data_IF_618702332746
#
_entry.id   IF_618702332746
#
_cell.length_a   1.000
_cell.length_b   1.000
_cell.length_c   1.000
_cell.angle_alpha   90.00
_cell.angle_beta   90.00
_cell.angle_gamma   90.00
#
_symmetry.space_group_name_H-M   'P 1'
#
loop_
_entity.id
_entity.type
_entity.pdbx_description
1 polymer ?
#
# COMPACT_ATOMS: atom_id res chain seq x y z
N UNK A 1 -12.56 -21.24 -25.46
CA UNK A 1 -11.67 -21.68 -25.29
C UNK A 1 -10.07 -21.29 -25.58
N UNK A 2 -9.73 -21.67 -24.31
CA UNK A 2 -8.00 -21.59 -24.03
C UNK A 2 -7.22 -22.51 -23.73
N UNK A 3 -5.71 -22.67 -23.62
CA UNK A 3 -5.03 -23.68 -23.73
C UNK A 3 -4.59 -22.90 -21.96
N UNK A 4 -4.02 -23.97 -20.54
CA UNK A 4 -3.78 -23.69 -19.46
C UNK A 4 -2.07 -23.21 -19.90
N UNK A 5 -1.46 -22.24 -19.63
CA UNK A 5 -0.01 -22.02 -19.74
C UNK A 5 0.80 -22.74 -19.27
N UNK A 6 0.60 -23.49 -18.26
CA UNK A 6 1.26 -24.49 -17.68
C UNK A 6 1.15 -26.00 -18.02
N UNK A 7 0.25 -26.60 -18.15
CA UNK A 7 0.04 -28.00 -18.19
C UNK A 7 -0.84 -28.30 -19.68
N UNK A 8 -0.84 -27.24 -20.45
CA UNK A 8 -1.71 -27.60 -21.62
C UNK A 8 -3.03 -27.76 -21.85
N UNK A 9 -3.65 -28.20 -20.29
CA UNK A 9 -5.06 -28.56 -20.57
C UNK A 9 -6.10 -27.52 -21.50
N UNK A 10 -7.22 -28.04 -21.51
CA UNK A 10 -8.04 -27.30 -22.37
C UNK A 10 -8.75 -26.69 -21.54
N UNK A 11 -8.91 -25.34 -21.04
CA UNK A 11 -9.94 -24.45 -20.03
C UNK A 11 -10.60 -23.25 -20.97
N UNK A 12 -11.77 -23.68 -19.97
CA UNK A 12 -12.46 -21.87 -20.10
C UNK A 12 -11.48 -20.73 -19.74
N UNK A 13 -11.85 -19.71 -20.91
CA UNK A 13 -11.44 -18.54 -20.92
C UNK A 13 -11.68 -17.79 -19.07
N UNK A 14 -12.59 -18.18 -18.99
CA UNK A 14 -12.94 -17.36 -17.40
C UNK A 14 -12.58 -18.27 -16.03
N UNK A 15 -11.97 -19.57 -16.46
CA UNK A 15 -11.55 -20.39 -15.55
C UNK A 15 -10.56 -19.32 -14.68
N UNK A 16 -11.12 -19.50 -12.67
CA UNK A 16 -9.91 -18.77 -12.35
C UNK A 16 -9.00 -19.83 -11.74
N UNK A 17 -8.91 -21.65 -11.98
CA UNK A 17 -8.27 -22.17 -11.71
C UNK A 17 -8.24 -23.34 -12.65
N UNK A 18 -6.94 -23.71 -12.96
CA UNK A 18 -6.75 -24.68 -13.47
C UNK A 18 -7.19 -26.41 -12.98
N UNK A 19 -8.33 -27.08 -13.45
CA UNK A 19 -8.69 -27.95 -13.08
C UNK A 19 -7.88 -29.48 -12.98
N UNK A 20 -6.99 -29.35 -13.64
CA UNK A 20 -5.90 -30.36 -13.65
C UNK A 20 -4.65 -30.13 -13.22
N UNK A 21 -3.99 -29.06 -13.00
CA UNK A 21 -2.87 -28.70 -12.47
C UNK A 21 -2.71 -27.74 -10.82
N UNK A 22 -4.10 -27.02 -10.80
CA UNK A 22 -4.21 -25.55 -10.51
C UNK A 22 -3.87 -24.64 -10.59
N UNK A 23 -3.00 -24.20 -11.50
CA UNK A 23 -2.21 -22.81 -12.28
C UNK A 23 -3.56 -21.46 -11.81
N UNK A 24 -3.83 -20.78 -11.16
CA UNK A 24 -4.39 -19.64 -11.41
C UNK A 24 -4.58 -18.72 -12.50
N UNK A 25 -5.53 -18.55 -12.50
CA UNK A 25 -5.84 -17.52 -13.71
C UNK A 25 -5.16 -18.15 -14.86
N UNK A 26 -5.24 -19.57 -15.64
CA UNK A 26 -4.59 -20.09 -16.45
C UNK A 26 -4.69 -20.15 -17.72
N UNK A 27 -5.48 -19.13 -18.18
CA UNK A 27 -5.94 -18.33 -19.03
C UNK A 27 -4.90 -17.48 -19.87
N UNK A 28 -4.89 -16.57 -18.51
CA UNK A 28 -3.45 -15.84 -18.83
C UNK A 28 -2.18 -16.01 -19.46
N UNK A 29 -1.78 -15.88 -20.58
CA UNK A 29 -0.23 -16.00 -20.59
C UNK A 29 1.02 -15.72 -19.82
N UNK A 30 0.32 -14.72 -19.22
CA UNK A 30 1.66 -14.50 -17.86
C UNK A 30 0.18 -13.94 -16.70
N UNK A 31 0.89 -14.49 -15.95
CA UNK A 31 0.29 -14.04 -14.21
C UNK A 31 1.32 -13.93 -13.20
N UNK A 32 1.06 -12.43 -12.91
CA UNK A 32 1.85 -11.61 -12.29
C UNK A 32 1.74 -11.20 -10.51
N UNK A 33 0.17 -12.10 -10.19
CA UNK A 33 -0.74 -11.51 -9.48
C UNK A 33 -2.04 -11.85 -9.25
N UNK A 34 -2.77 -10.46 -8.30
CA UNK A 34 -4.22 -10.34 -8.48
C UNK A 34 -4.99 -9.07 -8.08
N UNK A 35 -5.50 -8.65 -7.86
CA UNK A 35 -5.90 -7.16 -7.79
C UNK A 35 -5.59 -6.38 -8.74
N UNK A 36 -5.55 -4.66 -8.78
CA UNK A 36 -5.22 -3.71 -9.44
C UNK A 36 -4.70 -3.00 -8.96
N UNK A 37 -3.33 -2.74 -10.09
CA UNK A 37 -2.04 -1.57 -9.82
C UNK A 37 -2.20 -1.11 -11.38
N UNK A 38 -1.89 0.74 -10.97
CA UNK A 38 -1.97 1.61 -11.69
C UNK A 38 -1.01 1.99 -11.69
N UNK A 39 0.03 2.96 -12.61
CA UNK A 39 1.27 3.54 -12.84
C UNK A 39 1.09 4.87 -14.09
N UNK A 40 1.31 5.74 -13.43
CA UNK A 40 1.22 6.94 -14.35
C UNK A 40 2.43 7.02 -15.36
N UNK A 41 2.13 7.42 -16.24
CA UNK A 41 3.15 7.65 -17.51
C UNK A 41 4.31 8.29 -17.13
N UNK A 42 3.78 9.49 -16.38
CA UNK A 42 4.74 10.56 -16.28
C UNK A 42 5.29 9.85 -14.97
N UNK A 43 6.58 10.63 -14.97
CA UNK A 43 7.96 10.17 -13.83
C UNK A 43 8.57 10.95 -13.25
N UNK A 44 8.46 11.86 -11.75
CA UNK A 44 9.30 12.50 -11.25
C UNK A 44 10.37 11.61 -10.04
N UNK A 45 11.48 12.37 -10.39
CA UNK A 45 12.81 11.74 -9.23
C UNK A 45 12.90 10.26 -10.06
N UNK A 46 12.27 9.41 -10.98
CA UNK A 46 12.14 7.98 -11.30
C UNK A 46 11.07 7.25 -10.49
N UNK A 47 10.15 8.09 -10.00
CA UNK A 47 8.75 7.13 -8.97
C UNK A 47 7.93 8.01 -10.19
N UNK A 48 6.35 7.18 -10.49
CA UNK A 48 5.62 7.79 -11.20
C UNK A 48 4.56 8.46 -10.29
N UNK A 49 4.14 9.94 -11.16
CA UNK A 49 3.15 10.62 -10.25
C UNK A 49 2.24 10.39 -9.74
N UNK A 50 1.31 9.18 -10.13
CA UNK A 50 0.43 8.46 -9.65
C UNK A 50 0.76 7.12 -9.46
N UNK A 51 0.89 6.56 -8.50
CA UNK A 51 1.37 4.83 -8.14
C UNK A 51 -0.47 4.41 -7.50
N UNK A 52 -1.75 3.67 -8.08
CA UNK A 52 -2.34 3.10 -6.93
C UNK A 52 -2.29 1.64 -7.23
N UNK A 53 -2.15 0.72 -6.28
CA UNK A 53 -2.29 -0.41 -6.17
C UNK A 53 -3.05 -1.07 -4.79
N UNK A 54 -3.71 -1.50 -5.13
CA UNK A 54 -4.29 -3.12 -4.02
C UNK A 54 -4.43 -4.53 -5.13
N UNK A 55 -2.85 -4.64 -5.74
CA UNK A 55 -2.49 -6.23 -6.12
C UNK A 55 -1.65 -6.76 -4.88
N UNK A 56 -1.58 -7.81 -5.57
CA UNK A 56 -0.82 -8.68 -4.54
C UNK A 56 -0.34 -9.75 -5.35
N UNK A 57 1.33 -10.02 -5.44
CA UNK A 57 1.89 -10.68 -6.25
C UNK A 57 1.56 -12.36 -5.89
N UNK A 58 2.24 -13.33 -7.03
CA UNK A 58 1.37 -14.35 -6.65
C UNK A 58 1.94 -15.51 -5.38
N UNK A 59 3.00 -14.83 -4.70
CA UNK A 59 3.45 -15.06 -3.64
C UNK A 59 2.79 -14.68 -2.33
N UNK A 60 1.33 -14.03 -2.49
CA UNK A 60 0.55 -13.24 -1.45
C UNK A 60 1.63 -11.88 -0.42
N UNK A 61 2.26 -11.31 -1.02
CA UNK A 61 2.89 -10.07 -1.25
C UNK A 61 1.91 -9.08 -1.06
N UNK A 62 1.71 -8.13 -1.05
CA UNK A 62 0.96 -7.06 -1.70
C UNK A 62 2.31 -5.90 -2.31
N UNK A 63 1.77 -5.29 -3.56
CA UNK A 63 2.45 -4.46 -4.55
C UNK A 63 2.32 -2.90 -3.33
N UNK A 64 3.01 -2.68 -2.87
CA UNK A 64 3.38 -1.18 -1.78
C UNK A 64 3.46 -0.17 -2.86
N UNK A 65 2.23 0.49 -2.72
CA UNK A 65 1.99 1.77 -4.21
C UNK A 65 3.14 2.99 -3.65
N UNK A 66 4.20 3.07 -4.64
CA UNK A 66 5.07 3.86 -4.69
C UNK A 66 4.76 5.45 -5.98
N UNK A 67 5.03 6.61 -5.19
CA UNK A 67 4.98 7.80 -6.39
C UNK A 67 4.70 8.95 -5.69
N UNK A 68 4.59 9.87 -5.74
CA UNK A 68 4.51 11.50 -5.58
C UNK A 68 3.19 11.20 -4.89
N UNK A 69 2.20 10.85 -5.66
CA UNK A 69 0.70 10.30 -4.96
C UNK A 69 0.52 8.81 -5.11
N UNK A 70 0.68 8.49 -3.49
CA UNK A 70 0.68 6.68 -3.61
C UNK A 70 -0.87 6.39 -3.20
N UNK A 71 -1.62 5.65 -3.76
CA UNK A 71 -2.89 5.21 -3.07
C UNK A 71 -3.13 3.44 -2.82
N UNK A 72 -3.07 3.35 -1.62
CA UNK A 72 -3.30 1.50 -1.97
C UNK A 72 -3.55 1.05 -0.29
N UNK A 73 -2.80 -0.26 -0.49
CA UNK A 73 -3.37 -0.83 1.22
C UNK A 73 -1.64 -0.25 2.25
N UNK A 74 -0.99 -0.14 1.13
CA UNK A 74 0.85 -0.19 1.50
C UNK A 74 1.09 0.84 0.68
N UNK A 75 1.27 2.41 1.25
CA UNK A 75 1.53 3.19 0.15
C UNK A 75 3.38 3.84 0.83
N UNK A 76 3.91 4.23 0.23
CA UNK A 76 5.07 5.16 -0.08
C UNK A 76 4.99 6.55 -1.26
N UNK A 77 5.40 7.33 -0.27
CA UNK A 77 5.59 8.37 -0.95
C UNK A 77 5.53 10.34 -0.77
N UNK A 78 5.07 10.90 -1.48
CA UNK A 78 5.26 12.48 -0.84
C UNK A 78 3.63 12.53 -0.37
N UNK A 79 2.75 12.35 -1.04
CA UNK A 79 1.42 12.11 -0.55
C UNK A 79 0.40 10.65 -0.79
N UNK A 80 0.33 10.34 0.73
CA UNK A 80 -0.44 8.84 0.67
C UNK A 80 -1.61 8.89 1.46
N UNK A 81 -2.35 7.86 0.35
CA UNK A 81 -3.67 7.46 1.17
C UNK A 81 -3.76 6.00 0.93
N UNK A 82 -3.62 5.62 2.56
CA UNK A 82 -3.31 4.24 2.56
C UNK A 82 -4.13 3.67 3.99
N UNK A 83 -3.82 2.49 4.27
CA UNK A 83 -4.21 1.91 5.37
C UNK A 83 -2.81 1.61 6.15
N UNK A 84 -2.06 1.24 5.63
CA UNK A 84 -0.03 1.93 6.20
C UNK A 84 0.34 2.78 5.13
N UNK A 85 1.11 3.37 5.43
CA UNK A 85 1.06 4.57 4.86
C UNK A 85 2.72 4.88 5.61
N UNK A 86 4.24 5.28 4.30
CA UNK A 86 4.87 6.48 5.17
C UNK A 86 5.16 7.46 3.99
N UNK A 87 5.12 8.63 4.64
CA UNK A 87 5.00 9.75 3.53
C UNK A 87 5.37 11.00 4.00
N UNK A 88 5.53 12.26 3.15
CA UNK A 88 5.56 13.53 3.88
C UNK A 88 4.07 14.24 4.37
N UNK A 89 3.19 13.59 3.31
CA UNK A 89 1.64 14.25 3.84
C UNK A 89 1.01 13.16 3.52
N UNK A 90 0.21 12.64 5.19
CA UNK A 90 -0.14 10.88 5.12
C UNK A 90 -1.73 11.15 5.45
N UNK A 91 -2.89 10.25 4.59
CA UNK A 91 -3.79 10.29 5.12
C UNK A 91 -4.40 9.06 5.20
N UNK A 92 -4.08 8.24 6.47
CA UNK A 92 -3.96 6.49 6.41
C UNK A 92 -4.21 6.34 7.91
N UNK A 93 -4.70 4.98 7.89
CA UNK A 93 -5.07 4.59 9.43
C UNK A 93 -3.55 4.25 10.01
N UNK A 94 -2.56 3.32 9.52
CA UNK A 94 -1.15 3.65 10.29
C UNK A 94 0.04 4.59 9.76
N UNK A 95 0.47 4.79 10.08
CA UNK A 95 1.68 5.88 9.44
C UNK A 95 2.90 6.44 10.09
N UNK A 96 3.87 6.73 9.70
CA UNK A 96 4.95 6.95 9.95
C UNK A 96 5.31 8.76 8.58
N UNK A 97 5.05 9.77 9.31
CA UNK A 97 4.95 11.15 8.15
C UNK A 97 5.20 12.29 8.52
N UNK A 98 5.72 13.18 7.93
CA UNK A 98 5.98 14.69 8.55
C UNK A 98 4.51 14.81 9.08
N UNK A 99 3.58 15.44 8.22
CA UNK A 99 1.87 15.62 8.41
C UNK A 99 1.58 14.43 8.08
N UNK A 100 0.40 14.09 9.20
CA UNK A 100 -0.32 13.16 9.51
C UNK A 100 -1.84 13.21 9.60
N UNK A 101 -2.78 12.64 9.41
CA UNK A 101 -3.84 12.59 9.47
C UNK A 101 -3.96 10.80 9.13
N UNK A 102 -4.35 10.68 10.67
CA UNK A 102 -4.20 9.49 10.87
C UNK A 102 -5.29 8.58 11.92
N UNK A 103 -5.60 7.31 12.12
CA UNK A 103 -5.97 6.34 13.33
C UNK A 103 -4.65 6.04 14.70
N UNK A 104 -3.97 6.32 14.10
CA UNK A 104 -2.45 5.25 14.41
C UNK A 104 -1.37 6.35 13.57
N UNK A 105 -0.86 7.12 14.27
CA UNK A 105 0.69 8.22 13.68
C UNK A 105 1.90 8.54 14.45
N UNK A 106 2.62 7.99 14.04
CA UNK A 106 4.10 8.86 14.33
C UNK A 106 4.59 9.87 13.68
N UNK A 107 4.05 11.26 13.90
CA UNK A 107 4.75 12.29 12.67
C UNK A 107 5.63 13.38 13.37
N UNK A 108 5.50 13.95 12.60
CA UNK A 108 6.19 15.68 13.00
C UNK A 108 5.01 16.46 13.49
N UNK A 109 4.14 17.05 12.53
CA UNK A 109 2.87 17.12 12.88
C UNK A 109 1.58 16.44 12.56
N UNK A 110 0.87 15.72 13.31
CA UNK A 110 -0.61 14.54 13.64
C UNK A 110 -1.71 15.58 14.29
N UNK A 111 -2.58 15.07 13.29
CA UNK A 111 -4.21 14.83 13.83
C UNK A 111 -4.10 13.17 13.75
N UNK A 112 -4.39 12.89 14.93
CA UNK A 112 -4.74 11.23 15.36
C UNK A 112 -5.46 10.97 16.99
N UNK A 113 -5.91 9.67 16.14
CA UNK A 113 -6.64 9.27 17.53
C UNK A 113 -5.88 8.94 18.72
N UNK A 114 -4.48 8.03 18.54
CA UNK A 114 -3.58 7.58 19.10
C UNK A 114 -2.36 8.50 18.26
N UNK A 115 -1.21 8.81 19.00
CA UNK A 115 -0.17 9.00 17.75
C UNK A 115 1.08 9.70 18.65
N UNK A 116 2.53 9.80 18.19
CA UNK A 116 3.30 10.38 19.12
C UNK A 116 3.79 11.67 18.04
N UNK A 117 3.88 12.48 18.31
CA UNK A 117 4.43 13.67 17.62
C UNK A 117 5.99 14.87 18.03
N UNK A 118 6.20 15.41 17.79
CA UNK A 118 7.06 16.31 17.82
C UNK A 118 7.09 17.68 18.12
N UNK A 119 5.98 17.96 17.00
CA UNK A 119 6.33 19.55 17.14
C UNK A 119 4.68 19.79 17.52
N UNK A 120 3.60 19.51 16.65
CA UNK A 120 2.12 19.50 16.82
C UNK A 120 1.05 18.33 16.84
N UNK A 121 0.60 18.26 17.66
CA UNK A 121 0.01 16.99 18.09
C UNK A 121 -2.05 17.02 18.34
N UNK A 122 -2.71 17.08 17.79
CA UNK A 122 -4.11 17.19 18.24
C UNK A 122 -4.74 15.52 18.14
N UNK A 123 -5.40 15.16 18.83
CA UNK A 123 -6.06 13.89 19.53
C UNK A 123 -6.60 13.78 20.92
N UNK A 124 -7.33 12.35 20.83
CA UNK A 124 -7.31 11.45 22.31
C UNK A 124 -6.10 11.41 23.03
N UNK A 125 -5.27 10.24 22.44
CA UNK A 125 -4.69 9.72 23.22
C UNK A 125 -2.73 9.70 21.86
N UNK A 126 -2.61 11.45 22.54
CA UNK A 126 -1.49 11.72 21.56
C UNK A 126 -0.45 12.86 22.70
N UNK A 127 0.58 11.82 22.08
CA UNK A 127 1.81 12.35 22.99
C UNK A 127 2.93 12.46 21.95
N UNK A 128 3.60 14.18 22.77
CA UNK A 128 4.75 14.65 22.01
C UNK A 128 6.42 13.67 22.97
N UNK A 129 7.33 13.25 21.69
CA UNK A 129 8.55 12.38 21.75
C UNK A 129 9.07 13.05 23.62
N UNK A 130 9.08 14.16 23.47
CA UNK A 130 9.70 15.09 25.20
C UNK A 130 8.41 14.49 25.90
N UNK A 131 7.18 14.51 25.97
CA UNK A 131 6.83 14.13 27.01
C UNK A 131 6.85 12.45 27.56
N UNK A 132 6.98 11.40 26.60
CA UNK A 132 7.40 10.55 26.28
C UNK A 132 8.61 10.02 26.90
N UNK A 133 9.85 10.80 26.38
CA UNK A 133 11.50 10.34 27.26
C UNK A 133 11.33 11.12 28.90
N UNK A 134 10.33 12.09 29.25
CA UNK A 134 10.07 12.43 30.29
C UNK A 134 9.67 11.46 32.05
N UNK A 135 9.04 9.94 30.98
CA UNK A 135 8.26 9.59 31.77
C UNK A 135 9.24 8.36 32.53
N UNK A 136 10.03 8.19 31.23
CA UNK A 136 11.38 6.91 31.72
C UNK A 136 12.88 7.60 32.09
N UNK A 137 12.65 8.93 32.47
CA UNK A 137 13.59 9.82 33.10
C UNK A 137 13.71 9.99 34.47
#
# INVERSE_FOLDING_TARGET
MNLCRECRHEISEQAMVCPHCGAPYPAKEKWDGWGFEYKSNLTVFGLPFVHISFKYRPNRVPVVAKGIIAIGQFACGVFTISQFGIGIFSLSQFTIAAYALAQFAIAYSLIAQIGIYIHEGRGQFVKSIAEIIRMFS
#
